data_IF_758532467398
#
_entry.id   IF_758532467398
#
_cell.length_a   1.000
_cell.length_b   1.000
_cell.length_c   1.000
_cell.angle_alpha   90.00
_cell.angle_beta   90.00
_cell.angle_gamma   90.00
#
_symmetry.space_group_name_H-M   'P 1'
#
loop_
_entity.id
_entity.type
_entity.pdbx_description
1 polymer ?
#
# COMPACT_ATOMS: atom_id res chain seq x y z
N UNK A 1 21.46 22.56 15.17
CA UNK A 1 20.14 21.89 15.26
C UNK A 1 19.71 20.43 15.49
N UNK A 2 20.24 19.94 15.91
CA UNK A 2 20.05 19.79 17.59
C UNK A 2 18.79 18.71 17.92
N UNK A 3 18.79 17.66 17.57
CA UNK A 3 18.05 16.73 19.07
C UNK A 3 17.03 17.67 19.52
N UNK A 4 15.90 17.33 18.65
CA UNK A 4 14.60 17.16 19.56
C UNK A 4 13.82 16.10 19.43
N UNK A 5 13.84 15.14 19.35
CA UNK A 5 12.54 13.65 19.78
C UNK A 5 13.12 12.42 20.06
N UNK A 6 13.24 12.22 21.56
CA UNK A 6 13.39 11.31 22.23
C UNK A 6 13.39 11.31 23.72
N UNK A 7 12.61 11.78 24.52
CA UNK A 7 12.21 11.90 25.72
C UNK A 7 10.86 11.14 26.04
N UNK A 8 10.61 10.41 26.90
CA UNK A 8 9.56 9.18 27.60
C UNK A 8 9.62 8.14 26.83
N UNK A 9 9.52 6.82 27.41
CA UNK A 9 9.38 6.52 28.90
C UNK A 9 10.08 5.45 29.16
N UNK A 10 10.40 4.72 30.33
CA UNK A 10 11.13 3.69 30.56
C UNK A 10 10.63 2.97 31.76
N UNK A 11 10.59 1.76 31.36
CA UNK A 11 10.42 0.41 32.04
C UNK A 11 9.88 0.48 33.53
N UNK A 12 9.02 -0.65 33.70
CA UNK A 12 8.48 -1.21 35.52
C UNK A 12 8.98 -2.79 34.74
N UNK A 13 9.89 -3.52 34.99
CA UNK A 13 9.33 -4.91 35.48
C UNK A 13 9.39 -5.41 36.95
N UNK A 14 8.25 -6.89 36.99
CA UNK A 14 7.86 -7.05 37.95
C UNK A 14 7.50 -8.61 38.20
N UNK A 15 8.57 -9.24 38.37
CA UNK A 15 8.57 -10.59 38.71
C UNK A 15 7.54 -11.29 39.76
N UNK A 16 7.03 -12.16 39.53
CA UNK A 16 6.27 -12.70 40.81
C UNK A 16 6.01 -14.30 39.96
N UNK A 17 6.73 -15.26 40.51
CA UNK A 17 7.11 -16.97 41.02
C UNK A 17 5.55 -17.39 42.05
N UNK A 18 4.98 -18.24 41.73
CA UNK A 18 4.63 -19.30 42.08
C UNK A 18 3.17 -19.79 41.79
N UNK A 19 3.42 -21.47 41.36
CA UNK A 19 2.62 -22.37 41.52
C UNK A 19 1.90 -23.15 40.56
N UNK A 20 2.37 -24.22 40.03
CA UNK A 20 1.57 -25.17 39.31
C UNK A 20 0.52 -26.04 40.37
N UNK A 21 -0.50 -26.36 39.50
CA UNK A 21 -1.42 -27.54 39.48
C UNK A 21 -2.83 -27.32 38.35
N UNK A 22 -2.96 -29.01 38.24
CA UNK A 22 -3.10 -29.10 37.11
C UNK A 22 -4.63 -29.36 37.05
N UNK A 23 -5.53 -28.88 35.10
CA UNK A 23 -6.36 -29.30 34.44
C UNK A 23 -6.57 -29.59 33.35
N UNK A 24 -6.81 -30.44 32.79
CA UNK A 24 -6.16 -30.95 31.51
C UNK A 24 -7.32 -30.44 30.41
N UNK A 25 -6.60 -31.03 28.80
CA UNK A 25 -7.48 -31.04 27.85
C UNK A 25 -7.61 -29.75 26.96
N UNK A 26 -7.06 -29.61 26.48
CA UNK A 26 -6.98 -28.61 25.00
C UNK A 26 -7.64 -29.75 23.97
N UNK A 27 -8.95 -29.82 24.31
CA UNK A 27 -9.82 -30.37 22.85
C UNK A 27 -10.55 -29.70 21.95
N UNK A 28 -9.85 -29.49 20.97
CA UNK A 28 -10.58 -29.20 19.43
C UNK A 28 -11.27 -27.73 20.02
N UNK A 29 -10.44 -26.98 19.59
CA UNK A 29 -10.91 -25.74 18.86
C UNK A 29 -10.21 -25.83 17.69
N UNK A 30 -10.58 -26.35 16.70
CA UNK A 30 -10.19 -26.50 15.21
C UNK A 30 -10.79 -25.15 14.57
N UNK A 31 -10.63 -24.37 13.88
CA UNK A 31 -11.46 -23.28 13.07
C UNK A 31 -12.65 -23.95 12.47
N UNK A 32 -13.58 -23.69 12.95
CA UNK A 32 -14.75 -24.61 11.80
C UNK A 32 -14.79 -23.66 10.38
N UNK A 33 -14.84 -24.13 9.35
CA UNK A 33 -14.98 -23.86 8.23
C UNK A 33 -15.58 -22.72 8.13
N UNK A 34 -15.02 -21.60 8.64
CA UNK A 34 -15.65 -20.11 8.01
C UNK A 34 -15.87 -20.27 6.36
N UNK A 35 -16.80 -20.56 5.92
CA UNK A 35 -17.22 -20.44 4.60
C UNK A 35 -16.95 -19.49 3.78
N UNK A 36 -16.62 -18.85 3.42
CA UNK A 36 -16.53 -17.18 3.07
C UNK A 36 -17.43 -17.09 1.49
N UNK A 37 -17.98 -18.41 1.45
CA UNK A 37 -19.36 -18.07 0.20
C UNK A 37 -20.48 -17.37 1.29
N UNK A 38 -20.78 -17.68 2.32
CA UNK A 38 -21.44 -17.08 3.63
C UNK A 38 -21.47 -15.85 3.87
N UNK A 39 -22.78 -14.55 2.98
CA UNK A 39 -22.60 -13.63 3.47
C UNK A 39 -22.65 -13.36 4.88
N UNK A 40 -22.70 -13.73 5.96
CA UNK A 40 -23.26 -13.81 7.10
C UNK A 40 -22.79 -12.71 8.14
N UNK A 41 -22.98 -11.67 8.58
CA UNK A 41 -22.58 -10.67 9.71
C UNK A 41 -21.83 -11.72 11.04
N UNK A 42 -20.67 -11.43 11.82
CA UNK A 42 -20.29 -12.25 12.77
C UNK A 42 -21.38 -12.04 13.50
N UNK A 43 -21.28 -13.09 14.79
CA UNK A 43 -22.15 -12.59 15.89
C UNK A 43 -21.76 -11.68 16.87
N UNK A 44 -20.35 -11.34 16.76
CA UNK A 44 -19.50 -10.30 17.47
C UNK A 44 -18.30 -10.19 17.33
N UNK A 45 -18.05 -8.51 17.56
CA UNK A 45 -16.87 -7.94 17.44
C UNK A 45 -15.26 -9.30 17.41
N UNK A 46 -14.98 -10.07 18.13
CA UNK A 46 -14.39 -11.05 18.78
C UNK A 46 -14.33 -11.95 17.19
N UNK A 47 -15.53 -12.47 16.86
CA UNK A 47 -16.06 -13.44 15.68
C UNK A 47 -15.06 -12.68 14.50
N UNK A 48 -15.75 -11.16 14.74
CA UNK A 48 -15.41 -10.42 13.06
C UNK A 48 -14.02 -9.85 13.15
N UNK A 49 -13.43 -10.26 14.21
CA UNK A 49 -11.59 -9.76 13.78
C UNK A 49 -10.72 -11.24 13.39
N UNK A 50 -11.35 -12.26 14.17
CA UNK A 50 -11.12 -13.58 13.67
C UNK A 50 -11.46 -14.02 12.22
N UNK A 51 -12.28 -13.39 11.86
CA UNK A 51 -12.74 -13.48 10.43
C UNK A 51 -12.52 -12.84 9.16
N UNK A 52 -11.76 -11.54 9.86
CA UNK A 52 -11.13 -10.68 8.82
C UNK A 52 -9.69 -10.98 8.78
N UNK A 53 -8.93 -11.98 10.20
CA UNK A 53 -7.52 -12.14 9.96
C UNK A 53 -7.34 -13.28 8.97
N UNK A 54 -8.54 -14.22 8.81
CA UNK A 54 -8.84 -15.57 8.22
C UNK A 54 -8.87 -14.98 6.70
N UNK A 55 -9.99 -14.62 6.48
CA UNK A 55 -9.94 -13.43 5.08
C UNK A 55 -8.41 -12.83 4.67
N UNK A 56 -8.00 -11.93 4.83
CA UNK A 56 -6.93 -11.61 4.49
C UNK A 56 -5.73 -12.80 4.55
N UNK A 57 -5.65 -13.94 5.37
CA UNK A 57 -4.93 -14.70 4.70
C UNK A 57 -5.11 -15.51 3.28
N UNK A 58 -6.72 -15.52 3.45
CA UNK A 58 -6.70 -16.61 2.34
C UNK A 58 -6.41 -15.59 1.13
N UNK A 59 -6.78 -13.91 1.37
CA UNK A 59 -6.40 -13.13 0.03
C UNK A 59 -5.38 -13.26 -0.49
N UNK A 60 -3.88 -13.25 0.66
CA UNK A 60 -2.75 -13.18 0.55
C UNK A 60 -2.65 -14.50 -0.22
N UNK A 61 -2.97 -15.85 0.42
CA UNK A 61 -3.13 -16.70 -0.76
C UNK A 61 -3.14 -16.69 -2.09
N UNK A 62 -4.66 -16.15 -2.18
CA UNK A 62 -4.72 -16.57 -3.84
C UNK A 62 -3.82 -15.43 -4.84
N UNK A 63 -3.55 -14.07 -4.34
CA UNK A 63 -2.74 -13.27 -4.54
C UNK A 63 -1.49 -13.75 -5.11
N UNK A 64 -0.84 -14.70 -4.24
CA UNK A 64 0.40 -14.99 -4.53
C UNK A 64 1.31 -15.22 -5.68
N UNK A 65 0.01 -15.48 -7.09
CA UNK A 65 0.69 -15.84 -8.57
C UNK A 65 0.55 -14.31 -9.02
N UNK A 66 0.13 -13.16 -9.11
CA UNK A 66 0.11 -11.57 -9.47
C UNK A 66 0.79 -11.42 -8.95
N UNK A 67 1.15 -11.54 -7.38
CA UNK A 67 2.46 -10.78 -6.72
C UNK A 67 3.91 -11.29 -7.16
N UNK A 68 3.90 -12.78 -7.50
CA UNK A 68 4.86 -13.06 -8.03
C UNK A 68 5.19 -12.48 -9.21
N UNK A 69 4.71 -12.24 -9.97
CA UNK A 69 4.33 -11.65 -11.28
C UNK A 69 4.91 -10.07 -11.40
N UNK A 70 4.34 -9.36 -10.15
CA UNK A 70 4.90 -8.05 -9.83
C UNK A 70 5.97 -7.78 -9.43
N UNK A 71 6.55 -8.60 -8.55
CA UNK A 71 7.64 -8.67 -8.64
C UNK A 71 8.78 -9.36 -9.89
N UNK A 72 8.61 -9.75 -10.31
CA UNK A 72 9.14 -10.51 -11.63
C UNK A 72 8.92 -9.78 -13.00
N UNK A 73 8.41 -8.24 -12.95
CA UNK A 73 8.40 -7.58 -14.02
C UNK A 73 9.86 -7.14 -14.44
N UNK A 74 10.06 -6.98 -15.92
CA UNK A 74 11.37 -7.15 -16.55
C UNK A 74 11.94 -5.63 -16.48
N UNK A 75 11.07 -4.60 -15.95
CA UNK A 75 11.91 -3.27 -15.26
C UNK A 75 12.63 -2.93 -14.19
N UNK A 76 12.46 -3.89 -13.38
CA UNK A 76 13.39 -3.59 -12.07
C UNK A 76 14.55 -4.69 -12.16
N UNK A 77 14.49 -5.32 -13.13
CA UNK A 77 15.91 -6.01 -13.35
C UNK A 77 16.19 -4.86 -14.19
N UNK A 78 15.77 -4.20 -15.15
CA UNK A 78 16.34 -3.95 -16.50
C UNK A 78 16.98 -2.28 -14.83
N UNK A 79 16.54 -1.99 -14.50
CA UNK A 79 17.41 -0.54 -13.57
C UNK A 79 17.86 -1.01 -12.46
N UNK A 80 17.59 -2.25 -11.60
CA UNK A 80 18.73 -3.12 -11.23
C UNK A 80 19.61 -3.35 -11.46
N UNK A 81 19.81 -3.52 -12.95
CA UNK A 81 21.44 -3.73 -14.25
C UNK A 81 22.00 -2.64 -14.38
N UNK A 82 21.55 -1.53 -14.46
CA UNK A 82 22.10 -0.03 -15.23
C UNK A 82 21.42 0.15 -15.95
N UNK A 83 20.40 -0.45 -17.08
CA UNK A 83 20.25 -0.73 -18.85
C UNK A 83 18.78 0.30 -19.02
N UNK A 84 18.22 0.55 -17.82
CA UNK A 84 17.03 1.50 -17.70
C UNK A 84 17.41 2.77 -17.78
N UNK A 85 17.08 3.73 -19.32
CA UNK A 85 17.41 4.93 -19.16
C UNK A 85 16.93 5.65 -17.93
N UNK A 86 17.01 6.76 -17.75
CA UNK A 86 17.18 8.26 -16.68
C UNK A 86 15.68 8.18 -17.18
N UNK A 87 15.05 8.51 -18.38
CA UNK A 87 13.71 8.89 -19.15
C UNK A 87 12.83 8.08 -18.61
N UNK A 88 13.23 6.32 -18.66
CA UNK A 88 12.43 5.27 -18.43
C UNK A 88 12.13 5.31 -16.71
N UNK A 89 12.80 5.91 -15.81
CA UNK A 89 12.53 6.07 -14.42
C UNK A 89 11.81 6.76 -14.21
N UNK A 90 11.86 8.25 -15.24
CA UNK A 90 11.43 9.14 -14.80
C UNK A 90 9.78 9.47 -15.13
N UNK A 91 9.69 8.64 -15.65
CA UNK A 91 8.43 7.79 -16.01
C UNK A 91 7.53 7.60 -15.21
N UNK A 92 8.05 6.61 -14.14
CA UNK A 92 7.62 5.77 -13.14
C UNK A 92 7.22 7.36 -12.12
N UNK A 93 7.40 8.74 -12.15
CA UNK A 93 7.51 9.52 -11.06
C UNK A 93 6.53 10.32 -11.68
N UNK A 94 6.19 10.55 -12.97
CA UNK A 94 5.93 11.07 -14.07
C UNK A 94 4.25 10.24 -14.24
N UNK A 95 3.81 8.94 -14.27
CA UNK A 95 3.14 8.15 -13.57
C UNK A 95 2.38 8.25 -12.20
N UNK A 96 2.92 8.38 -11.58
CA UNK A 96 3.13 8.52 -10.41
C UNK A 96 2.00 10.04 -9.63
N UNK A 97 2.40 11.25 -10.39
CA UNK A 97 1.57 12.29 -9.87
C UNK A 97 0.72 11.91 -10.17
N UNK A 98 0.03 11.83 -11.59
CA UNK A 98 -1.29 11.32 -11.89
C UNK A 98 -1.84 10.68 -10.18
N UNK A 99 -1.87 9.53 -10.59
CA UNK A 99 -1.94 8.83 -8.97
C UNK A 99 -2.43 9.13 -7.68
N UNK A 100 -0.77 9.73 -7.17
CA UNK A 100 -0.74 10.13 -5.85
C UNK A 100 -1.66 11.68 -5.66
N UNK A 101 -2.06 12.35 -7.04
CA UNK A 101 -3.79 13.04 -6.72
C UNK A 101 -5.06 12.74 -6.61
N UNK A 102 -4.84 11.76 -7.29
CA UNK A 102 -6.56 10.99 -7.47
C UNK A 102 -6.60 10.27 -6.06
N UNK A 103 -5.41 9.37 -5.70
CA UNK A 103 -5.53 8.28 -4.50
C UNK A 103 -5.82 9.32 -3.14
N UNK A 104 -4.83 10.29 -2.85
CA UNK A 104 -4.97 11.51 -2.17
C UNK A 104 -6.65 11.93 -2.22
N UNK A 105 -7.04 12.59 -3.23
CA UNK A 105 -8.84 12.39 -2.91
C UNK A 105 -10.18 11.31 -2.50
N UNK A 106 -9.42 10.45 -3.40
CA UNK A 106 -10.12 8.65 -3.08
C UNK A 106 -10.19 8.57 -1.66
N UNK A 107 -9.06 8.61 -0.99
CA UNK A 107 -8.98 8.55 0.88
C UNK A 107 -9.22 9.33 1.58
N UNK A 108 -9.12 10.80 1.17
CA UNK A 108 -9.93 11.95 1.73
C UNK A 108 -11.41 11.75 1.76
N UNK A 109 -12.00 11.21 0.07
CA UNK A 109 -13.73 10.84 0.22
C UNK A 109 -13.95 9.66 1.09
N UNK A 110 -13.23 8.88 1.07
CA UNK A 110 -12.98 7.38 2.19
C UNK A 110 -13.23 7.93 4.02
N UNK A 111 -12.17 8.91 4.25
CA UNK A 111 -12.17 9.50 5.62
C UNK A 111 -13.79 10.15 5.98
N UNK A 112 -14.47 10.70 4.68
CA UNK A 112 -15.48 11.28 5.24
C UNK A 112 -16.62 10.73 4.63
N UNK A 113 -16.43 9.82 4.19
CA UNK A 113 -17.86 8.94 3.71
C UNK A 113 -18.13 7.82 4.80
N UNK A 114 -16.95 7.31 5.37
CA UNK A 114 -17.07 6.09 6.70
C UNK A 114 -17.49 7.04 8.18
N UNK A 115 -18.73 6.45 8.76
CA UNK A 115 -19.29 7.03 10.16
C UNK A 115 -18.36 6.56 11.47
N UNK A 116 -17.48 5.46 11.42
CA UNK A 116 -16.97 5.08 12.10
C UNK A 116 -15.52 6.01 12.94
N UNK A 117 -15.07 6.28 13.72
CA UNK A 117 -14.13 7.11 13.95
C UNK A 117 -12.43 6.45 13.18
N UNK A 118 -12.41 4.66 13.47
CA UNK A 118 -11.75 4.26 13.22
C UNK A 118 -11.22 4.23 11.74
N UNK A 119 -12.36 3.83 11.11
CA UNK A 119 -12.07 3.87 9.65
C UNK A 119 -11.82 4.98 8.95
N UNK A 120 -12.09 6.23 9.74
CA UNK A 120 -11.99 7.72 9.56
C UNK A 120 -10.09 7.75 9.84
N UNK A 121 -9.73 7.15 10.63
CA UNK A 121 -8.92 7.57 11.74
C UNK A 121 -7.53 6.98 9.90
N UNK A 122 -7.75 5.97 9.83
CA UNK A 122 -7.06 4.70 9.02
C UNK A 122 -7.56 5.35 7.48
N UNK A 123 -8.23 5.75 6.76
CA UNK A 123 -8.35 6.39 5.57
C UNK A 123 -7.59 7.55 5.80
N UNK A 124 -7.47 8.78 6.93
CA UNK A 124 -7.33 9.78 6.97
C UNK A 124 -5.76 10.02 6.97
N UNK A 125 -5.08 9.12 7.87
CA UNK A 125 -4.17 8.32 7.76
C UNK A 125 -3.41 7.99 6.47
N UNK A 126 -3.58 7.16 5.50
CA UNK A 126 -3.74 7.10 4.35
C UNK A 126 -3.62 8.37 3.29
N UNK A 127 -4.36 9.17 3.28
CA UNK A 127 -4.33 10.25 2.74
C UNK A 127 -3.59 11.31 3.30
N UNK A 128 -3.11 11.32 4.32
CA UNK A 128 -2.21 12.36 4.99
C UNK A 128 -0.80 11.85 4.37
N UNK A 129 -0.48 10.11 4.01
CA UNK A 129 0.75 9.81 3.44
C UNK A 129 1.15 9.80 2.39
N UNK A 130 -0.23 10.33 1.20
CA UNK A 130 -0.57 10.40 0.11
C UNK A 130 0.19 12.29 -0.18
N UNK A 131 -0.70 13.09 0.39
CA UNK A 131 -0.12 14.47 0.90
C UNK A 131 2.06 14.77 0.93
N UNK A 132 2.23 13.79 1.71
CA UNK A 132 3.90 13.34 1.90
C UNK A 132 4.58 13.18 0.64
N UNK A 133 4.27 11.98 0.46
CA UNK A 133 4.45 11.37 -1.18
C UNK A 133 4.80 12.39 -2.27
N UNK A 134 3.52 13.56 -2.60
CA UNK A 134 3.35 14.09 -3.44
C UNK A 134 4.86 15.14 -3.52
N UNK A 135 5.13 15.99 -2.23
CA UNK A 135 6.12 16.65 -2.20
C UNK A 135 7.73 15.57 -2.41
N UNK A 136 7.57 14.66 -1.86
CA UNK A 136 9.17 14.42 -2.41
C UNK A 136 8.83 13.48 -3.66
N UNK A 137 7.87 13.76 -4.51
CA UNK A 137 8.16 13.02 -5.22
C UNK A 137 8.28 14.02 -6.55
N UNK A 138 7.88 15.30 -6.16
CA UNK A 138 8.48 16.67 -6.96
C UNK A 138 9.54 17.22 -6.41
N UNK A 139 10.69 17.03 -5.11
CA UNK A 139 11.88 17.15 -4.93
C UNK A 139 12.36 15.72 -6.20
N UNK A 140 11.87 14.23 -6.27
CA UNK A 140 12.67 13.52 -7.19
C UNK A 140 12.61 13.92 -8.55
N UNK A 141 11.65 14.66 -8.84
CA UNK A 141 11.42 14.88 -10.22
C UNK A 141 12.16 16.46 -10.69
N UNK A 142 12.79 17.05 -9.44
CA UNK A 142 13.59 18.15 -9.74
C UNK A 142 15.07 17.61 -9.72
N UNK A 143 15.78 16.80 -8.91
CA UNK A 143 16.62 15.94 -9.23
C UNK A 143 16.64 15.37 -10.70
N UNK A 144 15.94 15.11 -11.39
CA UNK A 144 15.71 14.53 -12.68
C UNK A 144 15.88 15.63 -13.55
N UNK A 145 15.31 16.65 -13.61
CA UNK A 145 15.60 17.88 -14.41
C UNK A 145 14.34 18.53 -14.35
N UNK A 146 13.57 18.02 -14.18
CA UNK A 146 11.89 17.86 -14.51
C UNK A 146 11.26 19.09 -13.19
N UNK A 147 10.33 20.10 -14.03
CA UNK A 147 9.16 20.64 -12.87
C UNK A 147 7.63 19.68 -13.02
N UNK A 148 7.23 20.82 -12.01
CA UNK A 148 5.59 20.58 -11.82
C UNK A 148 4.98 20.59 -13.11
N UNK A 149 5.17 21.69 -14.23
CA UNK A 149 4.24 21.27 -15.57
C UNK A 149 5.07 20.20 -16.21
N UNK A 150 6.27 19.81 -16.64
CA UNK A 150 6.88 19.07 -16.99
C UNK A 150 5.81 17.66 -16.76
N UNK A 151 5.64 17.49 -15.06
CA UNK A 151 5.10 16.51 -14.89
C UNK A 151 3.03 16.48 -14.86
N UNK A 152 2.81 17.87 -15.32
CA UNK A 152 1.13 17.77 -15.62
C UNK A 152 1.02 18.04 -17.15
N UNK A 153 2.17 18.08 -17.97
CA UNK A 153 2.04 17.64 -19.33
C UNK A 153 2.27 16.55 -19.82
N UNK A 154 2.82 15.64 -18.92
CA UNK A 154 3.31 14.32 -19.09
C UNK A 154 1.35 13.63 -19.48
N UNK A 155 1.76 12.85 -20.90
CA UNK A 155 0.22 11.95 -21.08
C UNK A 155 0.09 10.90 -20.31
N UNK A 156 -0.31 10.04 -19.26
CA UNK A 156 -0.24 8.87 -18.58
C UNK A 156 -0.23 8.01 -19.48
N UNK A 157 0.12 6.45 -19.31
CA UNK A 157 -0.09 5.53 -20.07
C UNK A 157 -1.32 5.01 -18.78
N UNK A 158 -2.68 4.55 -20.34
CA UNK A 158 -3.78 4.26 -20.02
C UNK A 158 -3.77 3.33 -18.99
N UNK A 159 -3.10 2.17 -19.23
CA UNK A 159 -2.70 0.94 -18.55
C UNK A 159 -2.09 1.12 -17.15
N UNK A 160 -1.63 1.84 -17.31
CA UNK A 160 -0.55 2.35 -15.68
C UNK A 160 -2.03 3.33 -14.50
N UNK A 161 -3.00 3.72 -15.50
CA UNK A 161 -3.90 4.49 -14.93
C UNK A 161 -5.39 3.57 -14.25
N UNK A 162 -4.82 2.21 -14.60
CA UNK A 162 -5.75 1.86 -14.20
C UNK A 162 -5.69 1.03 -12.73
N UNK A 163 -5.28 1.58 -11.97
CA UNK A 163 -5.30 1.43 -10.50
C UNK A 163 -5.96 2.97 -9.77
N UNK A 164 -5.95 3.80 -10.22
CA UNK A 164 -6.00 5.24 -9.79
C UNK A 164 -7.50 4.83 -9.58
N UNK A 165 -8.02 4.58 -11.44
CA UNK A 165 -9.22 4.19 -11.45
C UNK A 165 -10.05 3.73 -10.65
N UNK A 166 -9.34 2.45 -10.00
CA UNK A 166 -10.01 1.57 -9.22
C UNK A 166 -10.33 2.09 -7.79
N UNK A 167 -9.18 2.85 -7.19
CA UNK A 167 -9.19 3.20 -5.72
C UNK A 167 -10.51 4.64 -5.86
N UNK A 168 -10.72 5.08 -6.82
CA UNK A 168 -11.46 6.23 -7.07
C UNK A 168 -13.12 5.23 -6.82
N UNK A 169 -13.08 4.36 -7.61
CA UNK A 169 -14.52 3.38 -7.64
C UNK A 169 -14.31 2.88 -6.20
N UNK A 170 -13.50 2.65 -5.48
CA UNK A 170 -12.96 2.00 -3.94
C UNK A 170 -13.96 3.17 -3.20
N UNK A 171 -13.70 4.13 -3.18
CA UNK A 171 -14.21 5.28 -2.75
C UNK A 171 -15.32 5.59 -2.81
N UNK A 172 -15.86 5.65 -3.46
CA UNK A 172 -17.60 6.06 -4.22
C UNK A 172 -18.11 4.79 -3.57
N UNK A 173 -17.94 3.82 -3.65
CA UNK A 173 -18.47 2.17 -4.13
C UNK A 173 -18.26 1.50 -2.89
N UNK A 174 -17.22 0.99 -2.59
CA UNK A 174 -17.01 -0.14 -1.82
C UNK A 174 -17.57 0.31 -0.58
N UNK A 175 -17.58 -1.02 0.57
CA UNK A 175 -17.69 -1.09 1.82
C UNK A 175 -16.53 -0.90 2.44
N UNK A 176 -16.42 -1.02 3.50
CA UNK A 176 -15.04 -0.32 4.39
C UNK A 176 -14.41 -1.94 4.43
N UNK A 177 -15.21 -3.30 4.62
CA UNK A 177 -14.32 -3.89 4.62
C UNK A 177 -13.13 -4.58 3.31
N UNK A 178 -14.34 -4.02 2.31
CA UNK A 178 -13.45 -4.39 0.30
C UNK A 178 -12.50 -2.90 0.44
N UNK A 179 -12.67 -2.02 1.58
CA UNK A 179 -11.46 -0.53 0.83
C UNK A 179 -10.52 -1.22 1.94
N UNK A 180 -10.91 -1.62 2.88
CA UNK A 180 -8.94 -1.89 4.06
C UNK A 180 -8.32 -3.37 3.65
N UNK A 181 -9.53 -4.22 3.19
CA UNK A 181 -8.66 -5.33 2.46
C UNK A 181 -7.75 -5.13 1.38
N UNK A 182 -8.36 -4.48 0.51
CA UNK A 182 -7.91 -4.21 -0.62
C UNK A 182 -6.28 -3.25 -0.59
N UNK A 183 -6.35 -2.34 0.35
CA UNK A 183 -5.22 -1.66 0.19
C UNK A 183 -4.13 -2.74 1.56
N UNK A 184 -4.33 -3.40 2.74
CA UNK A 184 -3.30 -3.93 3.50
C UNK A 184 -2.91 -5.23 2.18
N UNK A 185 -3.48 -5.87 1.29
CA UNK A 185 -3.07 -6.61 0.73
C UNK A 185 -2.36 -5.87 -0.36
N UNK A 186 -2.41 -4.98 -0.60
CA UNK A 186 -1.59 -4.10 -1.93
C UNK A 186 -0.47 -3.46 -1.52
N UNK A 187 0.04 -2.94 -0.73
CA UNK A 187 1.07 -2.28 -0.34
C UNK A 187 2.37 -2.87 -0.05
N UNK A 188 2.32 -4.04 0.25
CA UNK A 188 3.64 -4.97 0.68
C UNK A 188 4.49 -5.19 -0.40
N UNK A 189 3.33 -5.52 -1.60
CA UNK A 189 4.22 -5.74 -3.03
C UNK A 189 4.90 -4.23 -3.50
N UNK A 190 3.98 -3.40 -3.51
CA UNK A 190 4.70 -2.07 -3.86
C UNK A 190 5.58 -1.68 -3.58
N UNK A 191 5.02 -1.23 -1.91
CA UNK A 191 6.82 -1.19 -1.11
C UNK A 191 7.82 -1.95 -1.34
N UNK A 192 8.06 -3.36 -1.55
CA UNK A 192 8.85 -4.02 -1.72
C UNK A 192 9.79 -3.33 -3.21
N UNK A 193 8.79 -3.31 -4.23
CA UNK A 193 9.34 -2.69 -5.78
C UNK A 193 9.88 -1.32 -5.20
N UNK A 194 9.06 -0.43 -4.99
CA UNK A 194 9.77 0.65 -4.52
C UNK A 194 10.91 1.39 -3.96
N UNK A 195 11.17 -0.17 -2.96
CA UNK A 195 12.55 -0.17 -2.11
C UNK A 195 13.92 -0.65 -3.05
N UNK A 196 13.60 -1.12 -3.90
CA UNK A 196 14.42 -1.84 -5.11
C UNK A 196 14.76 -0.62 -6.26
N UNK A 197 13.55 -0.02 -6.39
CA UNK A 197 13.84 1.24 -7.18
C UNK A 197 14.91 1.92 -6.50
N UNK A 198 14.53 2.28 -4.95
CA UNK A 198 15.35 3.19 -4.00
C UNK A 198 17.16 2.83 -4.60
N UNK A 199 16.84 1.16 -4.05
CA UNK A 199 18.43 0.80 -3.82
C UNK A 199 19.13 0.73 -5.52
N UNK A 200 18.44 0.65 -5.72
CA UNK A 200 18.98 0.71 -7.47
C UNK A 200 19.56 2.16 -7.85
N UNK A 201 18.56 3.02 -7.49
CA UNK A 201 18.78 4.34 -7.58
C UNK A 201 19.88 5.07 -6.90
N UNK A 202 20.19 4.87 -6.08
CA UNK A 202 21.17 4.63 -5.03
C UNK A 202 22.62 4.07 -5.58
N UNK A 203 22.60 2.87 -5.62
CA UNK A 203 23.61 1.86 -5.68
C UNK A 203 24.16 2.04 -7.16
N UNK A 204 23.60 2.11 -8.19
CA UNK A 204 24.01 1.64 -9.41
C UNK A 204 24.03 2.99 -10.21
N UNK A 205 22.74 4.22 -9.82
CA UNK A 205 22.31 5.37 -11.08
C UNK A 205 23.56 6.93 -10.16
N UNK A 206 23.41 6.31 -8.47
CA UNK A 206 24.05 7.26 -7.85
C UNK A 206 23.18 8.50 -7.55
N UNK A 207 22.45 8.06 -7.53
CA UNK A 207 21.57 9.63 -6.45
C UNK A 207 21.51 9.28 -4.85
N UNK A 208 21.63 10.57 -4.39
CA UNK A 208 21.58 10.57 -2.65
C UNK A 208 20.12 9.94 -1.84
N UNK A 209 20.41 9.06 -0.93
CA UNK A 209 19.21 9.08 -0.38
C UNK A 209 18.40 9.92 -0.28
N UNK A 210 18.67 11.30 0.21
CA UNK A 210 17.56 12.64 -0.06
C UNK A 210 16.86 12.68 -1.35
N UNK A 211 17.39 12.68 -2.50
CA UNK A 211 16.53 12.44 -3.96
C UNK A 211 15.64 11.76 -4.22
N UNK A 212 16.09 10.42 -3.46
CA UNK A 212 15.18 9.11 -3.43
C UNK A 212 13.64 8.87 -2.71
N UNK A 213 13.79 10.23 -1.30
CA UNK A 213 13.28 9.66 -0.67
C UNK A 213 12.04 9.44 -0.92
N UNK A 214 10.95 9.47 -2.03
CA UNK A 214 10.00 9.25 -2.53
C UNK A 214 9.68 8.24 -2.38
N UNK A 215 10.77 7.08 -2.83
CA UNK A 215 10.76 5.52 -3.04
C UNK A 215 11.14 5.06 -1.45
N UNK A 216 12.03 5.32 -0.56
CA UNK A 216 11.90 5.50 0.47
C UNK A 216 10.79 5.41 1.58
N UNK A 217 9.67 6.47 1.05
CA UNK A 217 8.24 7.16 2.03
C UNK A 217 7.57 5.31 1.40
N UNK A 218 7.60 5.07 0.59
CA UNK A 218 6.79 3.58 0.48
C UNK A 218 7.13 2.04 0.93
N UNK A 219 8.59 2.45 0.48
CA UNK A 219 9.66 1.01 1.08
C UNK A 219 9.73 0.85 2.48
N UNK A 220 9.28 1.95 3.36
CA UNK A 220 9.23 1.56 4.76
C UNK A 220 7.50 0.93 5.80
N UNK A 221 7.59 0.24 6.49
CA UNK A 221 6.30 -0.31 6.85
C UNK A 221 5.49 0.81 7.86
N UNK A 222 4.47 0.91 7.86
CA UNK A 222 3.85 1.88 8.61
C UNK A 222 3.46 1.11 9.61
N UNK A 223 3.97 1.68 10.71
CA UNK A 223 3.75 1.18 12.02
C UNK A 223 2.03 0.32 12.62
N UNK A 224 1.47 -0.63 13.06
CA UNK A 224 0.44 -0.40 13.15
C UNK A 224 -0.94 -0.77 12.27
N UNK A 225 -0.76 -1.05 11.18
CA UNK A 225 -1.10 -0.39 9.84
C UNK A 225 -2.15 -1.85 9.55
N UNK A 226 -1.22 -2.93 9.86
CA UNK A 226 -1.96 -4.36 9.54
C UNK A 226 -3.16 -4.27 10.68
N UNK A 227 -3.13 -4.18 11.92
CA UNK A 227 -4.13 -4.12 13.15
C UNK A 227 -4.79 -3.18 13.03
N UNK A 228 -5.00 -2.00 12.41
CA UNK A 228 -5.60 -0.76 12.20
C UNK A 228 -6.78 -1.49 10.98
N UNK A 229 -5.98 -1.84 9.81
CA UNK A 229 -6.83 -2.45 8.98
C UNK A 229 -7.54 -3.58 9.18
N UNK A 230 -7.16 -4.89 9.71
CA UNK A 230 -7.94 -5.79 10.31
C UNK A 230 -9.17 -5.24 11.32
N UNK A 231 -8.55 -4.25 12.27
CA UNK A 231 -9.86 -3.59 12.81
C UNK A 231 -11.32 -3.19 11.72
N UNK A 232 -10.72 -2.35 10.77
CA UNK A 232 -11.64 -1.52 9.29
C UNK A 232 -12.37 -3.06 8.82
N UNK A 233 -12.16 -3.86 8.66
CA UNK A 233 -12.37 -5.20 8.19
C UNK A 233 -13.31 -5.59 8.96
N UNK A 234 -12.69 -6.15 10.06
CA UNK A 234 -14.10 -6.66 11.44
C UNK A 234 -14.98 -5.56 11.07
N UNK A 235 -15.09 -4.39 11.05
CA UNK A 235 -16.16 -3.29 11.32
C UNK A 235 -16.95 -3.28 9.78
N UNK A 236 -16.76 -3.35 8.92
CA UNK A 236 -17.69 -3.98 7.45
C UNK A 236 -17.79 -5.57 7.48
N UNK A 237 -17.16 -6.54 8.32
CA UNK A 237 -18.14 -7.92 7.90
C UNK A 237 -19.38 -8.05 9.23
N UNK A 238 -18.77 -6.88 9.97
CA UNK A 238 -19.90 -6.79 11.01
C UNK A 238 -21.18 -6.22 10.49
N UNK A 239 -21.40 -5.58 9.79
CA UNK A 239 -22.04 -4.19 9.08
C UNK A 239 -22.89 -5.11 7.76
N UNK A 240 -22.61 -6.75 7.49
CA UNK A 240 -23.02 -7.48 6.41
C UNK A 240 -22.12 -7.27 5.22
N UNK A 241 -21.11 -6.99 5.35
CA UNK A 241 -19.82 -6.93 4.22
C UNK A 241 -19.73 -8.10 3.49
N UNK A 242 -19.99 -8.64 2.49
CA UNK A 242 -19.68 -10.52 2.10
C UNK A 242 -18.31 -10.74 1.66
N UNK A 243 -17.70 -11.24 2.14
CA UNK A 243 -16.50 -11.75 2.13
C UNK A 243 -16.06 -12.05 0.70
N UNK A 244 -16.56 -12.63 0.23
CA UNK A 244 -16.57 -12.88 -1.54
C UNK A 244 -15.91 -11.87 -2.23
N UNK A 245 -16.91 -10.24 -2.05
CA UNK A 245 -16.80 -9.11 -2.01
C UNK A 245 -15.81 -8.87 -1.85
N UNK A 246 -14.88 -8.56 -0.45
CA UNK A 246 -13.91 -8.35 -0.38
C UNK A 246 -12.80 -8.87 -0.78
N UNK A 247 -12.91 -10.06 -0.94
CA UNK A 247 -12.08 -11.22 -1.91
C UNK A 247 -11.71 -10.48 -3.11
N UNK A 248 -12.95 -10.19 -3.84
CA UNK A 248 -13.19 -9.91 -5.15
C UNK A 248 -12.05 -8.21 -5.28
N UNK A 249 -12.65 -7.51 -4.62
CA UNK A 249 -12.06 -6.25 -4.32
C UNK A 249 -10.34 -6.27 -4.42
N UNK A 250 -9.73 -6.82 -3.38
CA UNK A 250 -8.38 -7.03 -3.43
C UNK A 250 -7.70 -7.37 -4.92
N UNK A 251 -8.37 -8.69 -5.09
CA UNK A 251 -7.43 -9.58 -6.75
C UNK A 251 -7.93 -8.31 -7.20
N UNK A 252 -8.82 -7.52 -7.90
CA UNK A 252 -8.98 -6.80 -8.60
C UNK A 252 -7.78 -5.40 -8.40
N UNK A 253 -7.90 -4.59 -7.15
CA UNK A 253 -6.56 -3.72 -6.90
C UNK A 253 -5.20 -4.35 -7.43
N UNK A 254 -5.27 -5.67 -6.96
CA UNK A 254 -3.34 -6.30 -6.80
C UNK A 254 -3.29 -6.24 -8.68
N UNK A 255 -4.39 -6.47 -9.14
CA UNK A 255 -4.30 -6.93 -10.67
C UNK A 255 -3.87 -5.82 -11.63
N UNK A 256 -4.43 -4.37 -11.16
CA UNK A 256 -3.95 -3.31 -11.80
C UNK A 256 -2.70 -2.52 -10.88
N UNK A 257 -2.18 -3.33 -9.90
CA UNK A 257 -0.95 -2.88 -9.83
C UNK A 257 -0.30 -3.59 -10.48
N UNK A 258 -0.34 -5.16 -11.09
CA UNK A 258 0.49 -5.40 -12.07
C UNK A 258 0.78 -4.58 -13.48
N UNK A 259 -1.02 -4.34 -13.65
CA UNK A 259 -0.57 -3.18 -14.77
C UNK A 259 -0.09 -2.08 -14.84
N UNK A 260 0.02 -1.30 -13.72
CA UNK A 260 0.95 -0.53 -13.95
C UNK A 260 2.59 -1.05 -14.06
N UNK A 261 3.06 -1.62 -13.06
CA UNK A 261 4.25 -2.27 -13.09
C UNK A 261 4.49 -2.71 -14.58
N UNK A 262 4.03 -3.56 -15.58
CA UNK A 262 3.97 -3.47 -16.88
C UNK A 262 3.99 -2.25 -17.55
N UNK A 263 3.32 -0.86 -17.63
CA UNK A 263 2.80 -0.11 -18.24
C UNK A 263 4.51 0.70 -18.07
N UNK A 264 4.77 1.21 -16.63
CA UNK A 264 6.26 1.62 -16.69
C UNK A 264 7.36 1.08 -16.98
N UNK A 265 7.11 -0.19 -17.30
CA UNK A 265 8.49 -0.74 -18.37
C UNK A 265 8.09 -0.96 -19.90
N UNK A 266 7.75 0.01 -20.46
CA UNK A 266 7.44 0.33 -21.35
C UNK A 266 8.01 1.70 -22.04
N UNK A 267 8.13 2.32 -23.23
CA UNK A 267 8.20 3.43 -23.35
C UNK A 267 7.34 4.85 -22.92
N UNK A 268 7.94 5.85 -22.44
CA UNK A 268 6.94 6.84 -21.48
C UNK A 268 5.77 7.03 -22.78
N UNK A 269 4.70 7.82 -21.78
CA UNK A 269 3.18 7.86 -22.73
C UNK A 269 3.91 9.20 -23.58
N UNK A 270 4.26 10.17 -23.11
CA UNK A 270 4.93 11.22 -24.19
C UNK A 270 6.45 11.51 -23.12
N UNK A 271 7.41 11.81 -24.39
CA UNK A 271 8.41 12.45 -24.33
C UNK A 271 8.70 13.14 -22.74
N UNK A 272 10.19 13.01 -22.01
CA UNK A 272 10.16 14.02 -20.76
C UNK A 272 11.64 14.70 -20.75
N UNK A 273 11.63 15.58 -20.91
CA UNK A 273 13.39 16.37 -20.85
C UNK A 273 13.55 16.39 -19.75
N UNK A 274 14.24 15.26 -19.42
CA UNK A 274 15.25 14.52 -18.31
C UNK A 274 16.67 15.07 -18.93
N UNK A 275 17.26 15.83 -17.34
CA UNK A 275 18.33 16.57 -17.42
C UNK A 275 18.86 15.85 -15.95
N UNK A 276 19.93 15.16 -15.83
CA UNK A 276 20.11 15.00 -14.60
C UNK A 276 20.74 16.60 -13.86
N UNK A 277 20.44 16.74 -12.72
CA UNK A 277 21.02 17.81 -11.69
C UNK A 277 22.03 16.95 -11.11
N UNK A 278 23.49 17.74 -11.37
CA UNK A 278 24.11 16.80 -10.56
C UNK A 278 24.80 17.97 -9.34
N UNK A 279 24.13 17.83 -8.09
CA UNK A 279 24.67 18.99 -6.93
C UNK A 279 26.09 19.14 -6.54
#
# INVERSE_FOLDING_TARGET
MTNLFKVFLIAVILIGINLASPFPNAANCAPQDTDLAICAAPPNLLAARRQASYLIKQIRADLATVEERIRNVPFLAEVEAGNASLEQIASVAAEQYSIIRSDWSSFAQMTARFDDSQSRQFFGGIASGEAIALQLLLDFAESVGLDEQDLRAYEPRPKGQTYPSRVAWIAANANRAAAGASFLANFPVFGENMGRLRDALVNVYGFSPEEVAFFSLFAEPIPGFEENAIEVIAAGLRRGACPIEVQRSARLLQSYELDFWQAVGKSPGSPLPVVRKLH
#
